data_IF_275747387757
#
_entry.id   IF_275747387757
#
_cell.length_a   1.000
_cell.length_b   1.000
_cell.length_c   1.000
_cell.angle_alpha   90.00
_cell.angle_beta   90.00
_cell.angle_gamma   90.00
#
_symmetry.space_group_name_H-M   'P 1'
#
loop_
_entity.id
_entity.type
_entity.pdbx_description
1 polymer ?
#
# COMPACT_ATOMS: atom_id res chain seq x y z
N UNK A 1 -82.76 9.56 25.53
CA UNK A 1 -82.61 8.68 26.52
C UNK A 1 -82.02 7.34 26.36
N UNK A 2 -81.01 6.61 26.99
CA UNK A 2 -80.88 5.57 26.79
C UNK A 2 -81.32 4.46 25.29
N UNK A 3 -80.12 4.08 24.70
CA UNK A 3 -80.12 2.88 23.85
C UNK A 3 -78.73 2.01 24.53
N UNK A 4 -78.74 1.10 25.36
CA UNK A 4 -77.14 0.45 25.07
C UNK A 4 -77.20 -0.68 24.58
N UNK A 5 -76.28 -0.64 23.57
CA UNK A 5 -76.02 -1.85 22.97
C UNK A 5 -74.43 -2.29 23.66
N UNK A 6 -74.61 -4.03 23.55
CA UNK A 6 -73.68 -4.83 24.45
C UNK A 6 -72.19 -5.17 23.42
N UNK A 7 -71.23 -4.99 24.19
CA UNK A 7 -69.75 -5.54 23.98
C UNK A 7 -69.41 -6.88 23.55
N UNK A 8 -68.81 -7.06 22.33
CA UNK A 8 -68.19 -8.27 22.30
C UNK A 8 -66.89 -8.17 21.81
N UNK A 9 -66.24 -9.03 23.24
CA UNK A 9 -64.86 -9.00 24.06
C UNK A 9 -64.43 -10.16 22.76
N UNK A 10 -63.53 -10.17 21.61
CA UNK A 10 -62.97 -11.49 20.75
C UNK A 10 -61.49 -11.26 21.07
N UNK A 11 -60.88 -12.57 21.84
CA UNK A 11 -59.50 -12.52 22.23
C UNK A 11 -58.94 -12.80 20.75
N UNK A 12 -57.34 -11.82 20.93
CA UNK A 12 -56.43 -12.49 19.59
C UNK A 12 -55.85 -13.73 20.30
N UNK A 13 -55.51 -14.72 19.47
CA UNK A 13 -54.54 -15.42 19.26
C UNK A 13 -53.16 -15.36 19.23
N UNK A 14 -52.01 -15.60 20.16
CA UNK A 14 -50.95 -15.72 19.94
C UNK A 14 -50.13 -16.47 19.24
N UNK A 15 -49.24 -15.91 18.06
CA UNK A 15 -48.58 -16.89 17.12
C UNK A 15 -47.38 -17.82 17.40
N UNK A 16 -47.65 -19.13 17.29
CA UNK A 16 -46.66 -19.85 17.40
C UNK A 16 -46.03 -20.61 16.50
N UNK A 17 -44.41 -20.66 16.62
CA UNK A 17 -43.09 -21.67 16.11
C UNK A 17 -42.36 -20.81 14.75
N UNK A 18 -41.46 -19.73 15.26
CA UNK A 18 -40.60 -19.78 14.31
C UNK A 18 -39.90 -20.81 13.87
N UNK A 19 -39.73 -22.01 12.77
CA UNK A 19 -38.94 -23.13 13.09
C UNK A 19 -37.26 -22.38 12.04
N UNK A 20 -36.39 -22.77 12.66
CA UNK A 20 -34.73 -22.33 12.20
C UNK A 20 -34.72 -22.78 10.56
N UNK A 21 -33.74 -22.72 9.91
CA UNK A 21 -33.52 -23.06 8.58
C UNK A 21 -32.39 -24.18 8.99
N UNK A 22 -32.47 -25.29 8.06
CA UNK A 22 -31.62 -26.33 7.95
C UNK A 22 -30.58 -25.66 7.10
N UNK A 23 -28.55 -26.02 7.54
CA UNK A 23 -27.85 -25.64 6.48
C UNK A 23 -27.39 -25.89 5.68
N UNK A 24 -27.50 -25.11 4.33
CA UNK A 24 -27.50 -25.61 2.84
C UNK A 24 -25.70 -26.48 3.13
N UNK A 25 -25.53 -26.96 2.17
CA UNK A 25 -24.70 -27.97 1.80
C UNK A 25 -23.72 -27.03 0.60
N UNK A 26 -22.37 -26.87 1.31
CA UNK A 26 -21.48 -26.39 0.62
C UNK A 26 -21.31 -27.03 -0.81
N UNK A 27 -21.73 -26.74 -2.14
CA UNK A 27 -21.15 -26.63 -3.19
C UNK A 27 -20.03 -26.17 -3.55
N UNK A 28 -18.83 -27.29 -3.69
CA UNK A 28 -17.86 -26.85 -4.46
C UNK A 28 -17.34 -26.44 -5.60
N UNK A 29 -17.31 -24.85 -5.60
CA UNK A 29 -17.07 -24.33 -7.03
C UNK A 29 -16.08 -24.63 -7.71
N UNK A 30 -15.64 -24.58 -8.22
CA UNK A 30 -13.97 -25.79 -9.44
C UNK A 30 -13.96 -24.67 -9.98
N UNK A 31 -13.15 -24.04 -9.72
CA UNK A 31 -12.50 -22.70 -10.30
C UNK A 31 -12.09 -23.11 -11.90
N UNK A 32 -12.68 -22.34 -12.87
CA UNK A 32 -12.11 -22.64 -14.70
C UNK A 32 -10.24 -22.55 -14.29
N UNK A 33 -9.96 -23.25 -15.20
CA UNK A 33 -8.06 -23.27 -15.20
C UNK A 33 -7.93 -22.16 -16.27
N UNK A 34 -7.47 -21.04 -16.16
CA UNK A 34 -6.69 -20.11 -17.00
C UNK A 34 -6.61 -20.57 -18.39
N UNK A 35 -7.40 -20.58 -19.27
CA UNK A 35 -7.39 -20.12 -20.25
C UNK A 35 -6.31 -18.94 -20.60
N UNK A 36 -5.24 -19.11 -21.92
CA UNK A 36 -4.05 -18.37 -22.65
C UNK A 36 -4.48 -16.94 -22.54
N UNK A 37 -5.43 -16.48 -22.91
CA UNK A 37 -5.81 -14.97 -23.43
C UNK A 37 -6.33 -14.11 -22.51
N UNK A 38 -5.48 -14.01 -21.43
CA UNK A 38 -5.85 -12.70 -20.50
C UNK A 38 -4.63 -11.82 -21.07
N UNK A 39 -5.22 -11.02 -21.82
CA UNK A 39 -4.89 -9.44 -22.74
C UNK A 39 -4.78 -8.38 -21.60
N UNK A 40 -3.63 -7.82 -21.64
CA UNK A 40 -2.81 -6.74 -20.15
C UNK A 40 -4.45 -5.92 -20.46
N UNK A 41 -4.68 -5.73 -19.13
CA UNK A 41 -6.07 -5.01 -18.72
C UNK A 41 -5.68 -3.43 -19.15
N UNK A 42 -4.32 -3.14 -19.84
CA UNK A 42 -3.79 -1.95 -20.11
C UNK A 42 -3.59 -1.66 -21.48
N UNK A 43 -3.83 -2.14 -22.08
CA UNK A 43 -3.56 -2.63 -23.93
C UNK A 43 -4.25 -1.37 -24.17
N UNK A 44 -4.63 -0.28 -24.45
CA UNK A 44 -5.21 0.36 -25.27
C UNK A 44 -4.91 0.82 -26.51
N UNK A 45 -5.29 0.52 -27.22
CA UNK A 45 -5.29 -0.41 -28.77
C UNK A 45 -5.60 1.32 -29.79
N UNK A 46 -5.59 2.61 -29.22
CA UNK A 46 -5.40 3.86 -29.84
C UNK A 46 -4.39 4.66 -30.09
N UNK A 47 -4.08 5.65 -31.64
CA UNK A 47 -2.78 6.13 -31.66
C UNK A 47 -3.12 7.45 -31.50
N UNK A 48 -4.44 7.68 -29.92
CA UNK A 48 -4.61 8.60 -29.37
C UNK A 48 -4.36 8.76 -27.91
N UNK A 49 -3.82 9.01 -27.18
CA UNK A 49 -4.08 9.12 -25.68
C UNK A 49 -5.25 9.45 -25.09
N UNK A 50 -5.83 8.46 -24.07
CA UNK A 50 -6.86 8.70 -23.09
C UNK A 50 -5.85 9.27 -22.42
N UNK A 51 -7.04 10.22 -21.77
CA UNK A 51 -7.33 11.13 -20.46
C UNK A 51 -6.31 10.27 -18.87
N UNK A 52 -7.07 8.89 -19.29
CA UNK A 52 -6.69 8.01 -17.85
C UNK A 52 -5.05 7.39 -18.11
N UNK A 53 -4.63 7.71 -19.13
CA UNK A 53 -2.79 7.26 -19.85
C UNK A 53 -2.12 8.09 -19.72
N UNK A 54 -2.89 9.61 -19.93
CA UNK A 54 -2.18 10.73 -19.76
C UNK A 54 -1.87 11.15 -18.52
N UNK A 55 -2.76 10.99 -17.47
CA UNK A 55 -2.82 11.00 -16.06
C UNK A 55 -1.65 9.80 -15.38
N UNK A 56 -1.52 8.83 -15.85
CA UNK A 56 -0.52 8.19 -15.28
C UNK A 56 1.02 8.51 -15.86
N UNK A 57 1.09 8.40 -17.27
CA UNK A 57 2.40 9.28 -17.51
C UNK A 57 2.75 10.26 -16.87
N UNK A 58 1.97 11.04 -16.40
CA UNK A 58 1.76 12.17 -15.37
C UNK A 58 2.70 12.36 -14.38
N UNK A 59 2.50 11.15 -13.96
CA UNK A 59 3.15 10.91 -12.25
C UNK A 59 4.45 10.16 -12.62
N UNK A 60 4.20 9.22 -12.97
CA UNK A 60 5.16 8.26 -13.19
C UNK A 60 7.04 8.80 -14.19
N UNK A 61 6.44 9.89 -14.69
CA UNK A 61 8.16 10.37 -14.73
C UNK A 61 8.28 11.97 -14.06
N UNK A 62 7.75 11.99 -12.49
CA UNK A 62 8.14 13.22 -12.08
C UNK A 62 9.16 13.18 -11.14
N UNK A 63 9.71 12.31 -11.13
CA UNK A 63 10.87 11.52 -9.69
C UNK A 63 11.77 11.09 -10.21
N UNK A 64 12.56 10.72 -11.98
CA UNK A 64 13.82 10.23 -11.46
C UNK A 64 14.28 11.42 -13.28
N UNK A 65 15.40 12.30 -12.15
CA UNK A 65 16.26 13.22 -13.13
C UNK A 65 17.00 12.14 -13.99
N UNK A 66 17.28 12.56 -15.54
CA UNK A 66 18.08 12.30 -16.58
C UNK A 66 19.52 11.36 -16.10
N UNK A 67 19.28 9.73 -17.21
CA UNK A 67 19.96 9.23 -17.40
C UNK A 67 19.70 8.56 -19.14
N UNK A 68 19.99 9.49 -19.84
CA UNK A 68 20.25 8.78 -21.40
C UNK A 68 21.42 7.68 -20.68
N UNK A 69 20.87 6.41 -21.15
CA UNK A 69 21.71 5.38 -22.18
C UNK A 69 20.69 4.67 -23.10
N UNK A 70 21.93 4.46 -24.00
CA UNK A 70 21.51 3.94 -25.43
C UNK A 70 22.62 1.99 -25.21
N UNK A 71 20.92 1.00 -25.76
CA UNK A 71 21.31 -0.11 -26.49
C UNK A 71 22.33 -1.41 -25.80
N UNK A 72 22.46 -2.60 -26.11
CA UNK A 72 21.44 -3.30 -26.82
C UNK A 72 21.76 -5.11 -26.17
N UNK A 73 20.71 -5.63 -26.30
CA UNK A 73 20.82 -7.16 -26.99
C UNK A 73 21.81 -7.91 -26.10
N UNK A 74 21.63 -8.79 -25.49
CA UNK A 74 21.42 -10.36 -25.77
C UNK A 74 20.94 -11.24 -24.41
N UNK A 75 20.25 -12.24 -24.98
CA UNK A 75 19.67 -13.68 -24.74
C UNK A 75 20.39 -14.45 -24.45
N UNK A 76 20.17 -15.36 -23.02
CA UNK A 76 20.32 -16.22 -22.55
C UNK A 76 20.07 -16.78 -21.35
N UNK A 77 18.88 -17.07 -20.47
CA UNK A 77 18.95 -18.90 -20.84
C UNK A 77 19.00 -19.55 -19.51
N UNK A 78 17.44 -19.99 -18.57
CA UNK A 78 17.10 -20.81 -17.84
C UNK A 78 18.13 -22.34 -18.36
N UNK A 79 18.15 -23.38 -16.97
CA UNK A 79 16.99 -23.69 -16.36
C UNK A 79 17.55 -23.67 -15.08
N UNK A 80 16.69 -24.48 -13.95
CA UNK A 80 16.10 -24.63 -13.18
C UNK A 80 16.23 -26.31 -13.16
N UNK A 81 16.06 -27.51 -12.00
CA UNK A 81 15.53 -27.35 -11.35
C UNK A 81 15.57 -28.21 -9.60
N UNK A 82 14.63 -27.87 -8.71
CA UNK A 82 14.19 -28.74 -7.20
C UNK A 82 15.49 -29.37 -6.55
N UNK A 83 14.78 -29.46 -5.47
CA UNK A 83 13.70 -30.70 -4.69
C UNK A 83 13.43 -30.50 -3.30
N UNK A 84 12.54 -30.16 -2.61
CA UNK A 84 12.06 -30.76 -1.79
C UNK A 84 12.53 -31.12 -0.16
N UNK A 85 12.05 -30.25 0.56
CA UNK A 85 12.46 -31.31 2.51
C UNK A 85 11.16 -30.12 2.98
N UNK A 86 10.07 -30.70 3.24
CA UNK A 86 8.92 -30.61 4.45
C UNK A 86 9.63 -31.15 6.20
N UNK A 87 9.28 -30.41 6.67
CA UNK A 87 8.97 -30.72 8.14
C UNK A 87 8.33 -29.77 9.02
N UNK A 88 6.70 -29.31 9.53
CA UNK A 88 6.51 -29.21 10.69
C UNK A 88 6.85 -28.66 11.97
N UNK A 89 5.77 -27.69 12.48
CA UNK A 89 5.88 -27.35 13.90
C UNK A 89 6.41 -27.05 14.65
N UNK A 90 5.69 -25.45 15.76
CA UNK A 90 5.81 -25.06 16.86
C UNK A 90 5.62 -23.89 16.71
N UNK A 91 4.33 -23.61 17.56
CA UNK A 91 3.91 -22.74 18.64
C UNK A 91 4.14 -22.60 19.75
N UNK A 92 4.40 -20.81 19.88
CA UNK A 92 3.64 -19.99 21.06
C UNK A 92 3.46 -18.56 21.04
N UNK A 93 3.13 -18.04 22.20
CA UNK A 93 2.47 -16.58 21.91
C UNK A 93 3.13 -15.83 23.06
N UNK A 94 2.38 -14.40 23.23
CA UNK A 94 3.14 -13.89 24.00
C UNK A 94 4.20 -12.52 24.17
N UNK A 95 4.26 -11.38 23.98
CA UNK A 95 3.92 -10.16 24.52
C UNK A 95 4.30 -9.22 23.73
N UNK A 96 3.26 -7.77 23.80
CA UNK A 96 3.03 -6.83 24.64
C UNK A 96 4.03 -5.68 24.78
N UNK A 97 3.81 -4.44 24.91
CA UNK A 97 4.72 -3.25 24.94
C UNK A 97 4.53 -2.26 23.61
N UNK A 98 3.61 -1.06 24.17
CA UNK A 98 3.39 0.00 24.76
C UNK A 98 4.55 0.49 25.75
N UNK A 99 4.62 1.85 24.83
CA UNK A 99 4.90 3.15 25.64
C UNK A 99 4.65 3.71 24.22
N UNK A 100 3.68 4.77 24.57
CA UNK A 100 4.14 6.08 25.58
C UNK A 100 4.66 7.07 24.73
N UNK A 101 5.03 8.15 24.36
CA UNK A 101 4.37 9.57 24.76
C UNK A 101 4.94 10.72 24.52
N UNK A 102 4.25 11.89 24.46
CA UNK A 102 4.68 13.21 24.74
C UNK A 102 3.97 13.95 23.52
N UNK A 103 3.18 15.31 24.39
CA UNK A 103 2.51 16.02 24.38
C UNK A 103 3.92 17.13 24.12
N UNK A 104 3.39 17.91 23.36
CA UNK A 104 3.78 19.75 23.98
C UNK A 104 3.31 20.39 23.22
N UNK A 105 2.42 21.46 23.46
CA UNK A 105 1.80 22.70 23.01
C UNK A 105 2.78 23.48 22.42
N UNK A 106 2.16 24.41 21.78
CA UNK A 106 2.91 26.10 21.32
C UNK A 106 1.52 26.42 20.57
N UNK A 107 1.29 27.71 21.77
CA UNK A 107 0.17 28.70 21.63
C UNK A 107 0.38 29.73 20.35
N UNK A 108 -0.95 30.25 20.20
CA UNK A 108 -1.66 30.98 19.14
C UNK A 108 -0.94 32.57 18.89
N UNK A 109 -1.33 32.90 17.64
CA UNK A 109 -1.68 34.52 17.37
C UNK A 109 -2.62 34.59 16.67
N UNK A 110 -3.96 34.85 17.47
CA UNK A 110 -5.40 35.28 16.39
C UNK A 110 -5.06 36.56 15.19
N UNK A 111 -5.59 36.33 14.35
CA UNK A 111 -5.30 37.04 13.04
C UNK A 111 -6.82 36.73 12.55
N UNK A 112 -7.93 37.39 13.25
CA UNK A 112 -9.09 37.84 12.93
C UNK A 112 -9.22 38.14 11.66
N UNK A 113 -8.85 37.27 10.36
CA UNK A 113 -9.80 37.81 9.01
C UNK A 113 -11.20 37.54 8.64
N UNK A 114 -12.33 38.04 8.79
CA UNK A 114 -13.15 37.99 8.76
C UNK A 114 -13.26 37.82 6.72
N UNK A 115 -12.91 36.98 6.20
CA UNK A 115 -13.14 36.25 4.95
C UNK A 115 -14.75 35.85 4.83
N UNK A 116 -15.62 36.36 5.03
CA UNK A 116 -17.31 36.35 4.40
C UNK A 116 -17.36 35.67 2.95
N UNK A 117 -16.53 34.12 2.95
CA UNK A 117 -16.63 33.20 1.62
C UNK A 117 -18.27 33.21 1.85
N UNK A 118 -19.20 33.51 0.87
CA UNK A 118 -20.44 33.36 0.48
C UNK A 118 -19.77 32.82 -0.65
N UNK A 119 -20.59 31.11 0.04
CA UNK A 119 -20.63 30.20 -1.37
C UNK A 119 -21.01 30.98 -2.35
N UNK A 120 -20.28 31.45 -3.59
CA UNK A 120 -20.94 31.85 -4.64
C UNK A 120 -22.16 30.87 -5.22
N UNK A 121 -23.15 31.41 -5.56
CA UNK A 121 -24.24 30.45 -6.06
C UNK A 121 -23.15 29.81 -7.39
N UNK A 122 -22.91 29.16 -8.13
CA UNK A 122 -22.76 28.76 -9.79
C UNK A 122 -23.60 29.54 -10.20
N UNK A 123 -23.62 30.19 -10.32
CA UNK A 123 -24.69 30.81 -11.73
C UNK A 123 -23.99 30.56 -12.87
N UNK A 124 -25.08 30.39 -13.77
CA UNK A 124 -24.91 29.96 -15.42
C UNK A 124 -24.64 28.68 -15.36
N UNK A 125 -24.68 27.30 -15.11
CA UNK A 125 -24.93 26.39 -15.85
C UNK A 125 -26.43 26.28 -16.86
N UNK A 126 -25.82 25.88 -18.09
CA UNK A 126 -26.83 25.93 -19.01
C UNK A 126 -28.24 25.92 -18.91
N UNK A 127 -29.16 26.83 -19.22
CA UNK A 127 -30.54 26.59 -18.73
C UNK A 127 -31.31 25.17 -19.33
N UNK A 128 -30.29 24.18 -20.30
CA UNK A 128 -30.89 23.34 -20.52
C UNK A 128 -30.63 22.04 -19.84
N UNK A 129 -31.56 21.10 -18.67
CA UNK A 129 -31.58 20.50 -18.53
C UNK A 129 -30.88 19.29 -18.99
N UNK A 130 -29.93 18.29 -18.43
CA UNK A 130 -29.20 17.19 -18.82
C UNK A 130 -30.70 16.30 -19.29
N UNK A 131 -31.11 16.06 -20.52
CA UNK A 131 -32.10 15.06 -20.84
C UNK A 131 -32.04 13.37 -21.03
N UNK A 132 -32.44 12.60 -20.67
CA UNK A 132 -32.40 11.24 -21.23
C UNK A 132 -33.83 10.98 -22.16
N UNK A 133 -33.51 9.84 -22.90
CA UNK A 133 -35.21 9.30 -23.98
C UNK A 133 -35.59 8.49 -22.95
N UNK A 134 -36.77 8.45 -22.94
CA UNK A 134 -37.28 7.35 -22.75
C UNK A 134 -37.89 6.02 -23.83
N UNK A 135 -37.47 5.27 -23.04
CA UNK A 135 -37.97 4.03 -24.67
C UNK A 135 -39.03 4.13 -24.59
N UNK A 136 -40.07 4.11 -23.61
CA UNK A 136 -41.63 3.75 -23.93
C UNK A 136 -42.56 5.31 -24.02
N UNK A 137 -41.66 5.99 -23.68
CA UNK A 137 -42.63 7.51 -24.18
C UNK A 137 -42.23 8.65 -24.88
N UNK A 138 -40.51 8.38 -25.31
CA UNK A 138 -39.90 9.10 -26.10
C UNK A 138 -40.27 8.91 -27.71
N UNK A 139 -39.63 9.86 -28.21
CA UNK A 139 -39.71 10.11 -29.86
C UNK A 139 -39.89 11.70 -30.03
N UNK A 140 -39.60 11.71 -31.90
CA UNK A 140 -40.15 12.92 -32.22
C UNK A 140 -41.71 13.61 -32.08
N UNK A 141 -41.85 14.30 -31.80
CA UNK A 141 -43.54 14.78 -31.43
C UNK A 141 -43.56 15.67 -32.93
N UNK A 142 -44.14 14.88 -33.83
CA UNK A 142 -44.58 15.35 -34.45
C UNK A 142 -45.60 15.83 -35.23
N UNK A 143 -46.86 15.84 -34.14
CA UNK A 143 -48.05 16.44 -34.45
C UNK A 143 -47.63 17.56 -33.20
N UNK A 144 -46.85 18.07 -32.89
CA UNK A 144 -46.26 19.38 -31.98
C UNK A 144 -46.46 20.29 -32.76
N UNK A 145 -47.32 21.28 -32.25
CA UNK A 145 -47.22 22.66 -33.00
C UNK A 145 -46.15 23.54 -32.79
N UNK A 146 -45.26 23.25 -31.93
CA UNK A 146 -44.07 24.13 -31.54
C UNK A 146 -42.72 23.59 -32.60
N UNK A 147 -41.77 24.32 -33.24
CA UNK A 147 -40.70 23.56 -33.95
C UNK A 147 -39.41 23.79 -32.95
N UNK A 148 -38.17 23.70 -33.07
CA UNK A 148 -37.11 24.01 -32.74
C UNK A 148 -36.26 25.15 -33.13
N UNK A 149 -35.42 26.02 -32.97
CA UNK A 149 -34.61 26.89 -33.37
C UNK A 149 -34.26 26.53 -35.30
N UNK A 150 -33.90 25.09 -34.97
CA UNK A 150 -33.46 24.48 -36.58
C UNK A 150 -34.98 24.17 -37.30
N UNK A 151 -35.94 24.66 -37.00
CA UNK A 151 -37.07 24.29 -38.14
C UNK A 151 -37.26 22.59 -37.58
N UNK A 152 -36.72 21.59 -36.95
CA UNK A 152 -37.14 20.61 -36.70
C UNK A 152 -38.22 20.53 -35.64
N UNK A 153 -39.39 19.29 -35.69
CA UNK A 153 -40.18 18.92 -34.46
C UNK A 153 -39.37 18.75 -33.43
N UNK A 154 -39.01 18.93 -31.68
CA UNK A 154 -39.26 18.64 -30.73
C UNK A 154 -39.45 16.95 -30.38
N UNK A 155 -38.04 16.74 -29.31
CA UNK A 155 -38.23 15.78 -29.21
C UNK A 155 -38.27 15.64 -27.77
N UNK A 156 -39.51 14.60 -27.24
CA UNK A 156 -39.99 13.96 -26.04
C UNK A 156 -38.58 13.59 -25.06
N UNK A 157 -38.29 14.50 -23.66
CA UNK A 157 -36.90 14.31 -23.13
C UNK A 157 -37.15 13.87 -21.33
N UNK A 158 -36.55 13.37 -20.81
CA UNK A 158 -36.64 13.78 -18.80
C UNK A 158 -35.60 14.23 -18.87
N UNK A 159 -35.61 15.57 -17.62
CA UNK A 159 -34.46 15.94 -16.79
C UNK A 159 -34.13 14.75 -15.81
N UNK A 160 -32.62 14.80 -16.01
CA UNK A 160 -32.35 13.54 -15.27
C UNK A 160 -32.17 14.26 -13.35
N UNK A 161 -31.34 15.55 -13.45
CA UNK A 161 -30.74 16.32 -12.57
C UNK A 161 -31.70 17.36 -12.07
N UNK A 162 -31.21 17.82 -10.97
CA UNK A 162 -31.34 19.00 -10.31
C UNK A 162 -32.73 19.28 -10.02
N UNK A 163 -33.43 20.48 -9.94
CA UNK A 163 -34.90 21.12 -9.47
C UNK A 163 -35.71 20.42 -10.53
N UNK A 164 -35.67 19.58 -11.59
CA UNK A 164 -36.08 19.57 -12.88
C UNK A 164 -36.18 18.27 -12.97
N UNK A 165 -35.75 17.51 -12.15
CA UNK A 165 -35.35 16.17 -11.79
C UNK A 165 -36.84 15.05 -11.91
N UNK A 166 -36.63 14.34 -13.02
CA UNK A 166 -38.25 13.68 -13.61
C UNK A 166 -39.13 13.69 -14.32
N UNK A 167 -39.11 15.76 -14.27
CA UNK A 167 -39.75 16.24 -15.58
C UNK A 167 -39.83 16.10 -17.30
N UNK A 168 -40.63 15.59 -17.81
CA UNK A 168 -41.02 15.69 -19.26
C UNK A 168 -40.28 17.11 -19.73
N UNK A 169 -40.10 17.53 -20.56
CA UNK A 169 -39.82 18.54 -21.81
C UNK A 169 -39.52 18.09 -23.02
N UNK A 170 -40.26 19.69 -23.77
CA UNK A 170 -39.71 18.99 -25.54
C UNK A 170 -38.32 19.84 -25.70
N UNK A 171 -37.56 19.19 -26.53
CA UNK A 171 -36.22 19.38 -26.37
C UNK A 171 -35.66 19.61 -27.90
N UNK A 172 -34.53 20.19 -28.59
CA UNK A 172 -34.18 19.75 -29.74
C UNK A 172 -33.88 18.55 -30.39
N UNK A 173 -34.39 17.89 -31.40
CA UNK A 173 -34.46 16.76 -31.84
C UNK A 173 -33.20 16.67 -32.32
N UNK A 174 -31.79 16.88 -32.12
CA UNK A 174 -30.41 16.31 -32.32
C UNK A 174 -29.79 15.79 -31.50
N UNK A 175 -29.23 15.09 -31.69
CA UNK A 175 -28.51 13.45 -31.41
C UNK A 175 -27.53 14.72 -30.25
N UNK A 176 -26.57 15.36 -31.11
CA UNK A 176 -25.28 16.03 -30.63
C UNK A 176 -25.59 16.95 -29.58
N UNK A 177 -25.36 16.82 -28.23
CA UNK A 177 -25.50 17.90 -27.42
C UNK A 177 -24.85 19.54 -28.13
N UNK A 178 -23.34 19.71 -28.48
CA UNK A 178 -23.27 20.61 -29.43
C UNK A 178 -23.70 21.17 -30.19
N UNK A 179 -24.66 20.97 -30.98
CA UNK A 179 -25.60 20.96 -31.83
C UNK A 179 -26.73 21.67 -31.48
N UNK A 180 -27.32 21.39 -30.46
CA UNK A 180 -28.65 21.43 -29.87
C UNK A 180 -29.20 22.61 -29.85
N UNK A 181 -30.40 23.44 -30.03
CA UNK A 181 -30.52 24.74 -30.02
C UNK A 181 -31.11 25.53 -29.03
N UNK A 182 -30.86 24.73 -27.72
CA UNK A 182 -31.32 25.32 -26.78
C UNK A 182 -32.75 25.26 -25.98
N UNK A 183 -33.30 24.87 -27.15
CA UNK A 183 -35.21 24.91 -27.25
C UNK A 183 -35.29 23.72 -26.16
N UNK A 184 -35.82 24.36 -25.10
CA UNK A 184 -36.91 23.51 -24.01
C UNK A 184 -38.15 24.21 -23.87
N UNK A 185 -39.12 23.22 -23.76
CA UNK A 185 -40.69 23.77 -23.14
C UNK A 185 -40.72 22.44 -22.04
N UNK A 186 -40.83 22.78 -21.14
CA UNK A 186 -41.64 22.31 -20.03
C UNK A 186 -42.92 21.52 -20.08
N UNK A 187 -43.12 19.89 -19.78
CA UNK A 187 -44.72 19.98 -20.52
C UNK A 187 -45.55 20.07 -19.14
N UNK A 188 -44.98 19.48 -17.81
CA UNK A 188 -45.16 19.25 -16.55
C UNK A 188 -45.42 20.34 -15.95
N UNK A 189 -46.69 20.26 -15.23
CA UNK A 189 -46.88 21.37 -14.06
C UNK A 189 -45.16 21.93 -13.11
N UNK A 190 -44.96 23.07 -12.54
CA UNK A 190 -43.53 23.10 -11.88
C UNK A 190 -43.83 22.35 -10.50
N UNK A 191 -42.64 21.44 -10.32
CA UNK A 191 -42.91 20.56 -8.82
C UNK A 191 -43.03 21.78 -7.40
N UNK A 192 -43.97 21.50 -6.38
CA UNK A 192 -44.03 22.61 -5.69
C UNK A 192 -43.02 22.85 -4.88
N UNK A 193 -42.82 23.98 -4.53
CA UNK A 193 -41.18 23.90 -3.67
C UNK A 193 -41.08 23.13 -2.53
N UNK A 194 -41.69 22.60 -2.04
CA UNK A 194 -41.58 21.71 -0.55
C UNK A 194 -41.08 20.56 -1.62
N UNK A 195 -41.71 19.93 -2.53
CA UNK A 195 -40.85 18.73 -3.40
C UNK A 195 -39.77 19.10 -4.19
N UNK A 196 -39.41 20.36 -4.41
CA UNK A 196 -37.99 20.60 -5.10
C UNK A 196 -36.73 20.19 -4.22
N UNK A 197 -37.19 21.13 -3.12
CA UNK A 197 -36.21 21.01 -1.75
C UNK A 197 -35.92 19.59 -1.15
N UNK A 198 -37.00 18.97 -1.45
CA UNK A 198 -36.60 17.12 -0.58
C UNK A 198 -35.66 16.57 -2.26
N UNK A 199 -36.18 16.96 -3.50
CA UNK A 199 -35.42 16.26 -4.72
C UNK A 199 -33.69 17.13 -4.44
N UNK A 200 -34.00 17.92 -4.47
CA UNK A 200 -32.22 18.62 -3.82
C UNK A 200 -31.66 17.97 -2.70
N UNK A 201 -32.09 18.11 -1.68
CA UNK A 201 -31.39 17.14 -0.42
C UNK A 201 -31.44 15.45 -0.74
N UNK A 202 -31.87 15.19 -1.85
CA UNK A 202 -32.00 13.99 -1.99
C UNK A 202 -30.63 13.49 -3.00
N UNK A 203 -30.47 14.31 -3.90
CA UNK A 203 -29.58 14.61 -4.68
C UNK A 203 -28.42 14.31 -4.62
N UNK A 204 -28.22 16.26 -3.26
CA UNK A 204 -26.86 15.95 -2.21
C UNK A 204 -26.60 14.66 -1.44
N UNK A 205 -27.43 13.79 -0.77
CA UNK A 205 -27.10 12.95 -0.27
C UNK A 205 -26.66 11.49 -1.36
N UNK A 206 -26.91 12.09 -2.50
CA UNK A 206 -26.31 10.98 -3.97
C UNK A 206 -25.03 11.18 -3.59
N UNK A 207 -24.77 12.52 -4.02
CA UNK A 207 -23.80 13.08 -4.38
C UNK A 207 -22.70 12.60 -3.47
N UNK A 208 -23.17 12.86 -2.09
CA UNK A 208 -22.16 12.89 -0.83
C UNK A 208 -21.78 11.53 -0.72
N UNK A 209 -23.34 10.80 -1.42
CA UNK A 209 -22.65 8.78 -0.91
C UNK A 209 -21.40 8.53 -2.52
N UNK A 210 -21.58 8.93 -3.86
CA UNK A 210 -20.76 8.74 -4.25
C UNK A 210 -19.02 9.03 -4.16
N UNK A 211 -19.41 10.19 -3.90
CA UNK A 211 -17.97 10.71 -3.49
C UNK A 211 -17.22 10.07 -2.39
N UNK A 212 -17.96 9.74 -1.13
CA UNK A 212 -17.56 8.42 -0.50
C UNK A 212 -17.16 7.51 -0.75
N UNK A 213 -17.94 6.62 -1.30
CA UNK A 213 -17.70 5.44 -2.04
C UNK A 213 -16.16 5.49 -3.30
N UNK A 214 -16.09 6.84 -3.68
CA UNK A 214 -14.90 6.95 -4.67
C UNK A 214 -13.70 6.66 -3.83
N UNK A 215 -14.01 7.77 -2.68
CA UNK A 215 -12.62 8.04 -1.29
C UNK A 215 -12.03 6.77 -1.10
N UNK A 216 -13.43 5.78 -0.41
CA UNK A 216 -13.57 4.69 -0.13
C UNK A 216 -12.49 3.74 -0.76
N UNK A 217 -12.65 3.35 -1.99
CA UNK A 217 -12.38 2.86 -3.58
C UNK A 217 -11.09 3.27 -3.08
N UNK A 218 -10.39 4.63 -3.04
CA UNK A 218 -8.99 5.02 -3.29
C UNK A 218 -7.95 4.69 -2.49
N UNK A 219 -8.41 4.69 -1.01
CA UNK A 219 -8.12 4.32 -0.10
C UNK A 219 -8.00 2.89 0.04
N UNK A 220 -8.95 1.81 0.07
CA UNK A 220 -8.42 0.56 -0.26
C UNK A 220 -7.56 0.18 -1.45
N UNK A 221 -7.34 0.75 -2.35
CA UNK A 221 -6.30 0.57 -3.07
C UNK A 221 -5.28 1.56 -2.66
N UNK A 222 -5.00 2.54 -2.05
CA UNK A 222 -3.64 2.87 -1.61
C UNK A 222 -3.24 1.60 -0.47
N UNK A 223 -4.10 0.87 0.06
CA UNK A 223 -3.52 0.24 1.25
C UNK A 223 -3.54 -1.32 0.98
N UNK A 224 -4.09 -1.74 -0.04
CA UNK A 224 -3.18 -2.89 -1.17
C UNK A 224 -2.39 -2.30 -1.90
N UNK A 225 -1.45 -1.63 -1.95
CA UNK A 225 -0.53 -1.09 -3.08
C UNK A 225 0.64 -1.25 -1.54
N UNK A 226 0.12 -0.89 -0.47
CA UNK A 226 1.02 -0.68 0.84
C UNK A 226 1.20 -2.15 1.38
N UNK A 227 0.25 -2.95 0.95
CA UNK A 227 0.70 -4.36 1.63
C UNK A 227 1.14 -5.32 0.56
N UNK A 228 1.30 -4.67 -0.54
CA UNK A 228 1.88 -5.72 -1.52
C UNK A 228 3.81 -4.92 -1.83
N UNK A 229 3.64 -3.92 -1.26
CA UNK A 229 5.04 -3.30 -0.91
C UNK A 229 5.41 -3.65 0.11
N UNK A 230 4.88 -4.20 1.69
CA UNK A 230 5.51 -4.71 2.40
C UNK A 230 5.69 -6.32 2.33
N UNK A 231 4.73 -7.08 1.51
CA UNK A 231 5.21 -8.09 1.47
C UNK A 231 6.32 -8.51 0.08
N UNK A 232 6.77 -7.50 -1.00
CA UNK A 232 8.66 -7.73 -1.26
C UNK A 232 9.04 -7.32 -0.57
N UNK A 233 9.21 -6.60 0.58
CA UNK A 233 10.31 -5.69 1.65
C UNK A 233 10.15 -7.78 2.72
N UNK A 234 9.44 -8.15 2.84
CA UNK A 234 9.61 -9.67 3.88
C UNK A 234 9.90 -10.21 2.99
N UNK A 235 9.60 -10.84 1.56
CA UNK A 235 10.60 -11.12 0.78
C UNK A 235 11.51 -11.64 0.40
N UNK A 236 12.34 -9.99 -0.06
CA UNK A 236 14.02 -9.68 0.19
C UNK A 236 14.46 -9.96 1.46
N UNK A 237 13.71 -9.47 2.55
CA UNK A 237 14.68 -9.79 3.77
C UNK A 237 14.63 -11.24 3.81
N UNK A 238 13.69 -12.34 4.02
CA UNK A 238 13.95 -13.62 3.62
C UNK A 238 14.91 -13.87 3.22
N UNK A 239 15.39 -13.56 1.96
CA UNK A 239 15.93 -13.77 0.97
C UNK A 239 17.26 -13.64 1.50
N UNK A 240 17.72 -12.41 1.46
CA UNK A 240 18.78 -11.91 2.82
C UNK A 240 19.07 -13.11 3.61
N UNK A 241 18.22 -13.44 4.62
CA UNK A 241 18.14 -14.02 5.80
C UNK A 241 18.78 -15.82 5.33
N UNK A 242 18.35 -16.13 4.54
CA UNK A 242 18.54 -17.52 3.86
C UNK A 242 20.48 -17.20 3.31
N UNK A 243 21.05 -16.12 2.43
CA UNK A 243 22.27 -15.82 2.23
C UNK A 243 22.89 -16.07 3.13
N UNK A 244 22.65 -14.96 4.24
CA UNK A 244 23.39 -14.86 5.45
C UNK A 244 23.30 -16.31 6.34
N UNK A 245 22.31 -17.05 6.43
CA UNK A 245 22.40 -18.51 7.05
C UNK A 245 23.20 -19.31 6.36
N UNK A 246 23.66 -19.01 5.26
CA UNK A 246 24.57 -19.88 4.59
C UNK A 246 26.01 -19.51 4.51
N UNK A 247 26.13 -18.01 4.51
CA UNK A 247 27.38 -17.61 4.63
C UNK A 247 27.94 -17.49 6.15
N UNK A 248 27.08 -17.83 6.98
CA UNK A 248 27.78 -17.58 8.27
C UNK A 248 28.54 -19.23 8.86
N UNK A 249 28.01 -20.22 8.31
CA UNK A 249 29.12 -21.47 8.81
C UNK A 249 30.41 -21.59 8.23
N UNK A 250 30.08 -20.88 6.72
CA UNK A 250 31.67 -20.52 5.72
C UNK A 250 32.91 -19.51 7.09
N UNK A 251 31.90 -18.51 7.54
CA UNK A 251 32.94 -17.41 7.95
C UNK A 251 33.32 -18.48 9.73
N UNK A 252 32.46 -18.85 9.97
CA UNK A 252 32.23 -19.92 11.49
C UNK A 252 33.73 -21.10 11.06
N UNK A 253 33.65 -21.81 9.58
CA UNK A 253 35.26 -22.55 9.74
C UNK A 253 36.11 -21.90 9.25
N UNK A 254 36.21 -21.20 8.66
CA UNK A 254 37.37 -20.01 8.18
C UNK A 254 37.83 -19.30 9.68
N UNK A 255 37.20 -18.98 10.61
CA UNK A 255 37.64 -18.11 11.77
C UNK A 255 38.23 -19.51 12.53
N UNK A 256 37.88 -20.36 12.31
CA UNK A 256 38.70 -21.66 13.26
C UNK A 256 39.82 -21.78 12.74
N UNK A 257 40.18 -21.90 10.86
CA UNK A 257 40.90 -22.45 10.99
C UNK A 257 42.20 -21.12 11.00
N UNK A 258 41.32 -19.93 10.79
CA UNK A 258 42.79 -19.02 11.37
C UNK A 258 42.89 -19.20 13.01
N UNK A 259 41.89 -19.14 13.67
CA UNK A 259 42.54 -19.57 14.88
C UNK A 259 43.37 -20.54 15.33
N UNK A 260 43.16 -21.55 14.40
CA UNK A 260 44.46 -22.98 15.01
C UNK A 260 45.83 -22.47 14.27
N UNK A 261 45.78 -21.32 13.30
CA UNK A 261 47.02 -21.13 12.77
C UNK A 261 47.61 -20.43 13.77
N UNK A 262 46.49 -19.48 14.67
CA UNK A 262 47.39 -18.17 15.56
C UNK A 262 47.50 -19.50 16.89
N UNK A 263 47.19 -20.20 16.69
CA UNK A 263 47.33 -21.13 18.02
C UNK A 263 49.16 -21.89 17.55
N UNK A 264 48.78 -21.81 16.26
CA UNK A 264 50.28 -22.66 15.80
C UNK A 264 51.05 -21.92 16.08
N UNK A 265 51.24 -20.30 15.58
CA UNK A 265 52.21 -19.57 15.68
C UNK A 265 52.69 -18.76 16.99
N UNK A 266 51.76 -18.62 17.79
CA UNK A 266 51.68 -18.18 19.36
C UNK A 266 52.67 -19.49 20.21
N UNK A 267 52.27 -20.70 19.69
CA UNK A 267 53.24 -21.20 20.23
C UNK A 267 54.96 -22.01 20.06
N UNK A 268 54.74 -21.67 18.61
CA UNK A 268 56.24 -21.31 17.95
C UNK A 268 56.90 -19.71 18.84
N UNK A 269 56.20 -19.04 18.52
CA UNK A 269 56.97 -17.66 19.29
C UNK A 269 57.67 -18.09 20.85
N UNK A 270 56.23 -18.74 21.64
CA UNK A 270 56.78 -18.99 22.97
C UNK A 270 57.86 -19.91 23.15
N UNK A 271 57.93 -20.86 22.09
CA UNK A 271 59.16 -22.18 22.16
C UNK A 271 60.13 -21.20 21.97
N UNK A 272 60.29 -20.71 20.73
CA UNK A 272 61.68 -19.42 20.41
C UNK A 272 61.99 -18.56 21.50
N UNK A 273 60.80 -17.98 22.19
CA UNK A 273 61.36 -17.19 23.61
C UNK A 273 62.15 -17.68 24.83
N UNK A 274 61.49 -19.29 25.17
CA UNK A 274 61.90 -19.42 25.84
C UNK A 274 63.38 -20.19 25.75
N UNK A 275 63.46 -20.37 24.25
CA UNK A 275 65.35 -20.65 23.83
C UNK A 275 65.80 -19.53 23.79
N UNK A 276 66.07 -18.34 23.60
CA UNK A 276 66.26 -17.18 23.59
C UNK A 276 66.76 -17.22 25.00
N UNK A 277 65.38 -17.42 26.03
CA UNK A 277 65.93 -16.87 27.37
C UNK A 277 66.78 -17.75 27.65
N UNK A 278 66.74 -19.17 27.56
CA UNK A 278 67.43 -19.81 28.03
C UNK A 278 68.81 -19.49 27.62
N UNK A 279 69.30 -19.47 26.47
CA UNK A 279 70.30 -19.08 25.77
C UNK A 279 71.21 -17.16 26.18
N UNK A 280 70.22 -17.18 26.93
CA UNK A 280 70.59 -15.58 27.69
C UNK A 280 71.25 -16.16 29.39
N UNK A 281 70.60 -16.85 29.78
CA UNK A 281 70.68 -17.68 31.10
C UNK A 281 71.44 -18.34 31.12
N UNK A 282 71.85 -19.46 30.13
CA UNK A 282 73.38 -20.19 30.18
C UNK A 282 74.42 -18.95 29.82
N UNK A 283 74.70 -17.96 28.64
CA UNK A 283 75.89 -16.93 29.34
C UNK A 283 76.02 -16.39 30.45
N UNK A 284 74.91 -15.75 30.97
CA UNK A 284 74.65 -15.74 32.57
C UNK A 284 75.53 -16.30 32.97
N UNK A 285 75.01 -17.72 33.12
CA UNK A 285 75.90 -18.92 33.94
C UNK A 285 77.28 -18.92 33.70
N UNK A 286 77.58 -19.06 32.63
CA UNK A 286 79.07 -18.91 32.12
C UNK A 286 79.89 -17.86 32.57
N UNK A 287 79.07 -16.85 32.37
CA UNK A 287 80.19 -15.48 32.95
C UNK A 287 79.76 -15.26 34.92
N UNK A 288 79.24 -15.87 34.77
CA UNK A 288 79.19 -15.80 36.34
C UNK A 288 80.70 -16.80 36.96
N UNK A 289 80.20 -18.11 36.31
CA UNK A 289 81.23 -19.34 37.18
C UNK A 289 83.06 -18.87 36.39
N UNK A 290 83.04 -17.84 35.16
CA UNK A 290 84.16 -17.29 34.89
C UNK A 290 84.99 -16.12 35.84
N UNK A 291 84.00 -15.56 36.46
CA UNK A 291 84.05 -14.72 37.51
C UNK A 291 84.59 -15.62 39.08
N UNK A 292 83.65 -16.22 39.15
CA UNK A 292 83.97 -16.87 40.63
C UNK A 292 85.82 -17.48 40.32
N UNK A 293 85.76 -18.25 39.12
CA UNK A 293 87.19 -18.95 38.75
C UNK A 293 88.36 -17.88 39.06
N UNK A 294 87.92 -16.98 38.84
CA UNK A 294 88.80 -15.24 38.61
C UNK A 294 89.13 -15.17 39.79
N UNK A 295 88.15 -14.80 40.63
CA UNK A 295 87.78 -14.65 41.86
C UNK A 295 88.64 -15.48 42.84
N UNK A 296 88.79 -16.96 42.85
CA UNK A 296 89.48 -18.12 43.27
C UNK A 296 90.86 -18.05 42.95
N UNK A 297 91.27 -17.71 42.04
CA UNK A 297 92.68 -17.64 41.58
C UNK A 297 93.70 -16.17 42.00
N UNK A 298 92.81 -15.30 42.21
CA UNK A 298 93.16 -13.68 42.71
C UNK A 298 93.47 -14.39 44.24
N UNK A 299 92.41 -15.09 44.93
CA UNK A 299 93.04 -14.99 46.13
C UNK A 299 93.83 -16.56 46.59
N UNK A 300 94.05 -17.52 45.74
CA UNK A 300 95.16 -18.47 45.93
C UNK A 300 96.30 -17.96 45.66
N UNK A 301 96.80 -16.89 44.69
CA UNK A 301 97.97 -15.79 44.82
C UNK A 301 98.38 -15.21 45.97
N UNK A 302 96.89 -14.17 46.40
CA UNK A 302 97.57 -13.34 47.72
C UNK A 302 97.42 -14.03 48.87
N UNK A 303 96.65 -15.43 49.11
CA UNK A 303 97.32 -16.26 49.84
C UNK A 303 98.54 -17.16 49.77
N UNK A 304 98.93 -17.55 48.85
CA UNK A 304 100.88 -17.84 48.50
C UNK A 304 101.46 -16.48 48.78
N UNK A 305 101.52 -14.84 48.17
CA UNK A 305 101.61 -13.99 48.38
C UNK A 305 101.66 -13.92 50.25
N UNK A 306 100.81 -13.89 50.50
CA UNK A 306 101.05 -13.80 52.41
C UNK A 306 101.67 -14.72 53.45
N UNK A 307 101.56 -15.93 52.21
CA UNK A 307 102.64 -17.06 52.83
C UNK A 307 103.96 -17.03 52.79
N UNK A 308 104.23 -16.00 51.80
CA UNK A 308 105.67 -15.70 51.97
C UNK A 308 106.39 -14.37 51.82
N UNK A 309 105.53 -14.37 53.10
CA UNK A 309 106.10 -12.91 53.85
C UNK A 309 105.53 -12.88 55.40
#
# INVERSE_FOLDING_TARGET
MAGARRGHVSRSPSPTGMRAPTPMSSFEVSSPAATKEQTDPFDCCSDTPCLRCDFYKSRCWGTTGAARWSNPVVRRSAPMPATSGSVSRGSTAWWAGSEGGGDSDNGGIHSSSNKSGRASPRSSASTVPDGIEDSNLGGVVHESLVLCRHGKHPRRLFAWDGKHCGRRYLGCPLKDKSERCGFVQLMDEEWPKRAQDVILTIWDMVNQTIEKADKNLVDMMAEKALKNEAKEKVELLEGEKETLAREKPELVREKEQLNVRCRFSLSCCSTLQAVVRNEFNDKKRIWIVAVCLIGLLVAMLFGVVLKMK
#
